data_IF_838795249616
#
_entry.id   IF_838795249616
#
_cell.length_a   1.000
_cell.length_b   1.000
_cell.length_c   1.000
_cell.angle_alpha   90.00
_cell.angle_beta   90.00
_cell.angle_gamma   90.00
#
_symmetry.space_group_name_H-M   'P 1'
#
loop_
_entity.id
_entity.type
_entity.pdbx_description
1 polymer ?
#
# COMPACT_ATOMS: atom_id res chain seq x y z
N UNK A 1 -10.55 8.78 -22.76
CA UNK A 1 -9.52 6.89 -23.14
C UNK A 1 -9.08 7.05 -21.63
N UNK A 2 -9.16 6.41 -20.97
CA UNK A 2 -8.10 6.09 -19.43
C UNK A 2 -7.07 4.79 -19.97
N UNK A 3 -6.00 5.21 -20.56
CA UNK A 3 -4.57 4.63 -20.47
C UNK A 3 -3.84 4.07 -19.32
N UNK A 4 -4.06 2.91 -18.97
CA UNK A 4 -3.19 2.58 -18.53
C UNK A 4 -4.21 1.38 -17.27
N UNK A 5 -4.13 0.71 -16.27
CA UNK A 5 -4.14 -0.10 -15.45
C UNK A 5 -5.40 0.74 -14.01
N UNK A 6 -6.10 -0.13 -13.78
CA UNK A 6 -6.87 0.80 -12.93
C UNK A 6 -6.86 1.31 -11.56
N UNK A 7 -6.05 2.51 -11.34
CA UNK A 7 -6.02 2.90 -9.49
C UNK A 7 -6.40 2.21 -8.44
N UNK A 8 -8.21 1.78 -9.19
CA UNK A 8 -8.65 1.28 -8.16
C UNK A 8 -8.75 -0.32 -8.11
N UNK A 9 -8.30 -1.09 -8.96
CA UNK A 9 -7.86 -2.37 -8.44
C UNK A 9 -7.08 -2.52 -7.53
N UNK A 10 -7.32 -3.81 -6.53
CA UNK A 10 -6.30 -4.36 -5.55
C UNK A 10 -5.23 -4.80 -6.42
N UNK A 11 -5.08 -5.53 -7.46
CA UNK A 11 -3.92 -5.91 -8.59
C UNK A 11 -3.93 -5.30 -9.42
N UNK A 12 -3.05 -4.95 -9.78
CA UNK A 12 -2.45 -4.04 -11.32
C UNK A 12 -2.63 -5.27 -12.22
N UNK A 13 -2.61 -6.21 -11.88
CA UNK A 13 -2.34 -7.54 -13.13
C UNK A 13 -3.25 -8.61 -11.95
N UNK A 14 -4.13 -9.45 -12.39
CA UNK A 14 -5.02 -10.15 -11.75
C UNK A 14 -4.22 -11.62 -11.82
N UNK A 15 -3.35 -11.55 -13.04
CA UNK A 15 -2.36 -13.34 -12.69
C UNK A 15 -0.97 -12.81 -11.49
N UNK A 16 -0.82 -11.96 -11.20
CA UNK A 16 0.49 -11.88 -10.09
C UNK A 16 0.12 -11.12 -8.81
N UNK A 17 -0.38 -11.95 -8.25
CA UNK A 17 -1.00 -11.96 -6.65
C UNK A 17 0.15 -11.13 -5.34
N UNK A 18 1.54 -11.45 -6.61
CA UNK A 18 2.36 -10.54 -5.54
C UNK A 18 2.90 -9.48 -5.55
N UNK A 19 1.47 -8.48 -6.40
CA UNK A 19 1.88 -7.00 -6.68
C UNK A 19 0.61 -6.71 -6.06
N UNK A 20 0.45 -5.82 -5.63
CA UNK A 20 -1.27 -5.07 -4.91
C UNK A 20 -0.72 -3.58 -4.96
N UNK A 21 -1.81 -2.91 -5.12
CA UNK A 21 -1.88 -1.35 -5.12
C UNK A 21 -2.29 -1.35 -3.75
N UNK A 22 -0.86 -0.35 -2.80
CA UNK A 22 -1.13 -0.33 -1.45
C UNK A 22 -2.18 0.75 -0.97
N UNK A 23 -2.58 1.93 -1.70
CA UNK A 23 -3.73 2.54 -1.39
C UNK A 23 -5.26 1.61 -1.37
N UNK A 24 -5.40 0.77 -2.18
CA UNK A 24 -6.40 -0.52 -2.07
C UNK A 24 -6.90 -1.35 -0.57
N UNK A 25 -5.84 -1.91 -0.47
CA UNK A 25 -5.47 -2.25 0.86
C UNK A 25 -5.33 -2.16 2.25
N UNK A 26 -4.58 -0.83 2.49
CA UNK A 26 -4.68 0.08 3.15
C UNK A 26 -6.02 0.17 4.11
N UNK A 27 -5.76 0.09 5.69
CA UNK A 27 -6.99 0.04 6.64
C UNK A 27 -6.80 1.03 7.87
N UNK A 28 -5.44 1.13 7.68
CA UNK A 28 -5.06 2.53 8.84
C UNK A 28 -5.10 3.88 8.44
N UNK A 29 -5.88 4.51 9.22
CA UNK A 29 -5.66 6.06 8.56
C UNK A 29 -4.72 6.38 8.74
N UNK A 30 -3.99 6.58 9.15
CA UNK A 30 -2.56 7.84 9.46
C UNK A 30 -1.53 7.22 8.71
N UNK A 31 -1.84 6.36 7.35
CA UNK A 31 -1.54 6.01 6.29
C UNK A 31 -1.90 6.34 4.98
N UNK A 32 -1.26 7.40 4.17
CA UNK A 32 -2.34 7.88 3.02
C UNK A 32 -1.38 7.14 2.11
N UNK A 33 -1.53 6.68 1.13
CA UNK A 33 -0.81 6.06 -0.38
C UNK A 33 -1.35 6.77 -1.53
N UNK A 34 -0.72 7.05 -2.06
CA UNK A 34 -0.61 7.63 -3.71
C UNK A 34 -0.71 6.53 -4.86
N UNK A 35 -2.00 7.33 -5.65
CA UNK A 35 -2.31 6.04 -6.70
C UNK A 35 -1.28 5.55 -7.47
N UNK A 36 -1.65 4.36 -8.02
CA UNK A 36 -0.54 3.61 -8.26
C UNK A 36 1.03 3.04 -7.92
N UNK A 37 0.96 3.52 -6.41
CA UNK A 37 1.82 2.97 -5.49
C UNK A 37 1.82 1.35 -5.24
N UNK A 38 2.70 0.24 -5.19
CA UNK A 38 2.34 -0.60 -5.37
C UNK A 38 3.90 -1.73 -4.30
N UNK A 39 2.94 -2.67 -3.59
CA UNK A 39 4.01 -3.05 -2.90
C UNK A 39 4.05 -4.37 -3.46
N UNK A 40 5.06 -4.94 -3.40
CA UNK A 40 5.58 -6.57 -3.70
C UNK A 40 6.28 -7.69 -2.69
N UNK A 41 5.59 -8.41 -2.67
CA UNK A 41 5.44 -9.33 -1.41
C UNK A 41 4.98 -10.97 -1.87
N UNK A 42 5.54 -11.89 -2.24
CA UNK A 42 4.93 -13.23 -2.75
C UNK A 42 4.33 -13.84 -1.19
N UNK A 43 4.38 -13.17 0.24
CA UNK A 43 4.10 -14.09 0.93
C UNK A 43 3.12 -12.81 1.64
N UNK A 44 2.31 -12.15 0.71
CA UNK A 44 1.44 -11.36 0.92
C UNK A 44 1.38 -9.97 0.94
N UNK A 45 1.58 -9.60 -0.68
CA UNK A 45 1.43 -7.82 -0.88
C UNK A 45 0.36 -7.29 -0.04
N UNK A 46 -0.92 -7.96 0.12
CA UNK A 46 -1.96 -7.42 0.75
C UNK A 46 -1.44 -6.75 2.12
N UNK A 47 -0.74 -7.15 2.90
CA UNK A 47 -0.18 -7.27 4.16
C UNK A 47 0.56 -6.53 4.50
N UNK A 48 1.16 -4.95 3.28
CA UNK A 48 1.91 -4.03 3.78
C UNK A 48 2.25 -3.66 5.25
N UNK A 49 0.73 -3.57 5.61
CA UNK A 49 0.49 -2.69 7.28
C UNK A 49 1.19 -3.31 8.14
N UNK A 50 1.38 -5.08 7.81
CA UNK A 50 2.16 -5.75 9.17
C UNK A 50 3.53 -5.13 8.43
N UNK A 51 4.50 -4.42 7.77
CA UNK A 51 5.50 -4.06 7.53
C UNK A 51 5.51 -2.68 8.10
N UNK A 52 4.51 -2.13 8.39
CA UNK A 52 4.73 -0.26 8.91
C UNK A 52 4.49 -0.39 10.60
N UNK A 53 5.62 -0.98 11.00
CA UNK A 53 6.10 -1.14 12.95
C UNK A 53 6.04 0.00 13.63
N UNK A 54 6.60 1.28 12.74
CA UNK A 54 6.50 2.46 13.83
C UNK A 54 5.75 3.74 13.06
N UNK A 55 5.66 4.38 13.94
CA UNK A 55 4.61 6.08 13.81
C UNK A 55 5.33 6.81 14.44
N UNK A 56 6.01 7.78 14.18
CA UNK A 56 6.47 8.74 14.76
C UNK A 56 5.88 9.93 14.54
N UNK A 57 5.52 10.65 15.84
CA UNK A 57 4.43 11.68 15.83
C UNK A 57 5.74 12.93 15.81
N UNK A 58 5.26 13.68 14.86
CA UNK A 58 6.53 15.28 14.35
C UNK A 58 6.25 16.28 15.63
N UNK A 59 7.27 16.20 16.44
CA UNK A 59 7.38 16.95 17.73
C UNK A 59 7.45 16.09 19.24
N UNK A 60 7.99 15.14 18.82
CA UNK A 60 8.64 14.32 20.00
C UNK A 60 9.77 14.14 19.74
N UNK A 61 10.84 14.93 19.80
CA UNK A 61 12.37 14.56 20.57
C UNK A 61 11.58 13.68 21.75
N UNK A 62 12.42 12.57 21.65
CA UNK A 62 12.39 11.69 23.24
C UNK A 62 13.05 12.54 24.28
N UNK A 63 12.84 12.33 25.21
CA UNK A 63 13.77 12.66 26.30
C UNK A 63 15.30 12.27 26.05
#
# INVERSE_FOLDING_TARGET
MQYGPDPNAIYPNEAIKSICYIKNVVTRPNIIVGDYTYYDDINGAEKFEERVTHHYEFGRLTP
#
